data_IF_501354289678
#
_entry.id   IF_501354289678
#
_cell.length_a   1.000
_cell.length_b   1.000
_cell.length_c   1.000
_cell.angle_alpha   90.00
_cell.angle_beta   90.00
_cell.angle_gamma   90.00
#
_symmetry.space_group_name_H-M   'P 1'
#
loop_
_entity.id
_entity.type
_entity.pdbx_description
1 polymer ?
#
# COMPACT_ATOMS: atom_id res chain seq x y z
N UNK A 1 -46.26 1.54 -26.30
CA UNK A 1 -46.10 1.47 -24.69
C UNK A 1 -45.16 0.79 -24.04
N UNK A 2 -43.87 1.38 -23.84
CA UNK A 2 -42.84 1.10 -23.19
C UNK A 2 -42.11 -0.12 -23.67
N UNK A 3 -40.79 0.10 -24.24
CA UNK A 3 -39.63 -0.69 -25.17
C UNK A 3 -38.92 -1.29 -24.02
N UNK A 4 -38.89 -2.46 -23.78
CA UNK A 4 -37.90 -3.47 -23.58
C UNK A 4 -36.41 -3.14 -23.17
N UNK A 5 -36.00 -2.56 -23.98
CA UNK A 5 -34.88 -2.32 -24.33
C UNK A 5 -34.23 -0.71 -23.82
N UNK A 6 -34.83 -0.58 -23.03
CA UNK A 6 -34.51 1.13 -22.39
C UNK A 6 -34.12 0.76 -20.81
N UNK A 7 -34.44 -0.73 -20.03
CA UNK A 7 -34.46 -1.55 -19.22
C UNK A 7 -32.96 -1.90 -18.19
N UNK A 8 -32.42 -1.77 -19.64
CA UNK A 8 -30.68 -2.77 -19.18
C UNK A 8 -29.57 -1.64 -19.28
N UNK A 9 -29.69 -0.72 -19.64
CA UNK A 9 -28.65 0.56 -19.28
C UNK A 9 -28.74 1.73 -18.33
N UNK A 10 -30.14 1.73 -17.42
CA UNK A 10 -30.58 2.32 -16.70
C UNK A 10 -29.73 1.68 -15.43
N UNK A 11 -29.78 0.74 -15.08
CA UNK A 11 -29.65 -0.07 -14.27
C UNK A 11 -28.02 0.14 -13.73
N UNK A 12 -27.38 -0.83 -14.92
CA UNK A 12 -25.54 -0.21 -15.03
C UNK A 12 -25.14 1.21 -15.02
N UNK A 13 -25.76 2.19 -15.44
CA UNK A 13 -25.75 4.03 -15.05
C UNK A 13 -25.50 3.86 -13.69
N UNK A 14 -26.86 3.34 -13.11
CA UNK A 14 -26.95 3.52 -11.35
C UNK A 14 -25.89 2.60 -10.79
N UNK A 15 -26.28 1.33 -10.85
CA UNK A 15 -24.43 0.60 -10.52
C UNK A 15 -23.46 1.40 -10.85
N UNK A 16 -22.92 1.94 -11.32
CA UNK A 16 -21.87 2.48 -11.83
C UNK A 16 -21.78 4.11 -11.06
N UNK A 17 -22.54 4.42 -11.13
CA UNK A 17 -22.80 5.84 -10.06
C UNK A 17 -22.72 5.62 -8.62
N UNK A 18 -23.31 4.92 -8.28
CA UNK A 18 -23.40 4.10 -6.98
C UNK A 18 -21.53 3.77 -6.24
N UNK A 19 -21.04 2.89 -7.55
CA UNK A 19 -19.62 2.49 -7.50
C UNK A 19 -18.95 3.69 -7.13
N UNK A 20 -19.22 5.02 -8.29
CA UNK A 20 -18.60 6.21 -7.98
C UNK A 20 -18.69 7.21 -6.88
N UNK A 21 -19.83 7.22 -6.37
CA UNK A 21 -20.38 8.01 -4.98
C UNK A 21 -19.37 7.59 -3.70
N UNK A 22 -19.25 6.03 -4.07
CA UNK A 22 -18.68 5.77 -2.83
C UNK A 22 -17.17 5.82 -2.44
N UNK A 23 -16.83 5.59 -3.81
CA UNK A 23 -14.99 5.86 -3.91
C UNK A 23 -14.32 7.04 -3.80
N UNK A 24 -15.83 8.15 -4.17
CA UNK A 24 -15.36 9.85 -3.81
C UNK A 24 -15.52 10.02 -2.48
N UNK A 25 -16.48 9.49 -1.54
CA UNK A 25 -16.78 9.33 -0.05
C UNK A 25 -15.72 9.43 0.66
N UNK A 26 -14.89 8.23 0.10
CA UNK A 26 -13.37 7.60 0.74
C UNK A 26 -12.63 7.08 0.08
N UNK A 27 -11.84 7.37 -0.83
CA UNK A 27 -10.76 7.13 -1.39
C UNK A 27 -9.59 6.22 -0.81
N UNK A 28 -9.89 5.90 0.52
CA UNK A 28 -9.05 5.11 1.31
C UNK A 28 -9.85 3.64 1.18
N UNK A 29 -11.22 3.63 1.20
CA UNK A 29 -11.55 2.24 1.45
C UNK A 29 -11.45 1.13 0.39
N UNK A 30 -10.91 0.15 0.43
CA UNK A 30 -10.81 -0.94 0.10
C UNK A 30 -12.67 -1.51 -1.24
N UNK A 31 -11.82 -1.83 -2.18
CA UNK A 31 -12.65 -1.99 -3.28
C UNK A 31 -13.57 -3.08 -2.78
N UNK A 32 -13.43 -4.23 -1.99
CA UNK A 32 -14.02 -5.69 -1.46
C UNK A 32 -14.79 -4.72 -0.60
N UNK A 33 -14.62 -4.12 0.14
CA UNK A 33 -15.62 -2.98 1.47
C UNK A 33 -16.73 -2.72 0.53
N UNK A 34 -16.41 -1.60 -0.89
CA UNK A 34 -17.55 -1.30 -1.65
C UNK A 34 -18.35 -2.51 -2.64
N UNK A 35 -17.89 -3.48 -3.08
CA UNK A 35 -18.39 -4.71 -3.65
C UNK A 35 -19.67 -5.89 -2.19
N UNK A 36 -18.90 -5.52 -1.32
CA UNK A 36 -20.00 -6.14 0.14
C UNK A 36 -20.91 -5.03 0.27
N UNK A 37 -21.11 -4.28 0.53
CA UNK A 37 -21.76 -3.30 0.65
C UNK A 37 -22.86 -2.65 -0.51
N UNK A 38 -22.40 -2.96 -1.44
CA UNK A 38 -22.98 -3.07 -3.57
C UNK A 38 -24.23 -4.46 -3.14
N UNK A 39 -23.30 -5.08 -3.14
CA UNK A 39 -23.87 -6.53 -3.13
C UNK A 39 -23.10 -7.12 -4.92
N UNK A 40 -21.93 -5.94 -5.10
CA UNK A 40 -22.04 -6.56 -6.60
C UNK A 40 -20.49 -7.13 -6.23
N UNK A 41 -19.95 -8.37 -7.58
CA UNK A 41 -18.68 -8.74 -7.67
C UNK A 41 -17.74 -7.61 -7.31
N UNK A 42 -16.70 -7.94 -6.57
CA UNK A 42 -15.33 -7.12 -6.47
C UNK A 42 -14.93 -6.90 -7.74
N UNK A 43 -14.63 -7.75 -8.85
CA UNK A 43 -14.26 -7.51 -10.27
C UNK A 43 -14.45 -6.19 -10.88
N UNK A 44 -15.81 -5.98 -10.67
CA UNK A 44 -17.16 -5.02 -11.49
C UNK A 44 -16.83 -3.84 -10.45
N UNK A 45 -16.06 -3.32 -9.13
CA UNK A 45 -15.88 -2.30 -9.34
C UNK A 45 -14.31 -1.72 -9.40
N UNK A 46 -13.50 -2.78 -9.77
CA UNK A 46 -12.50 -2.88 -10.14
C UNK A 46 -12.49 -2.20 -11.56
N UNK A 47 -12.97 -2.83 -12.57
CA UNK A 47 -13.28 -2.54 -13.46
C UNK A 47 -13.64 -0.80 -14.13
N UNK A 48 -14.67 -0.92 -13.15
CA UNK A 48 -15.14 0.18 -12.98
C UNK A 48 -14.78 1.45 -12.67
N UNK A 49 -13.64 1.65 -11.63
CA UNK A 49 -12.29 2.10 -11.57
C UNK A 49 -11.48 2.35 -12.33
N UNK A 50 -11.19 1.45 -12.87
CA UNK A 50 -10.13 1.57 -14.03
C UNK A 50 -10.72 2.11 -14.97
N UNK A 51 -11.81 1.98 -15.36
CA UNK A 51 -12.18 2.29 -16.68
C UNK A 51 -12.76 4.05 -16.47
N UNK A 52 -13.09 4.48 -15.37
CA UNK A 52 -12.65 5.66 -14.75
C UNK A 52 -11.31 6.43 -14.69
N UNK A 53 -10.44 5.96 -14.66
CA UNK A 53 -9.17 6.09 -14.05
C UNK A 53 -8.69 6.73 -12.91
N UNK A 54 -9.63 6.23 -11.96
CA UNK A 54 -9.33 5.92 -10.53
C UNK A 54 -8.12 5.20 -10.10
N UNK A 55 -7.18 5.39 -10.31
CA UNK A 55 -5.99 4.40 -10.10
C UNK A 55 -5.61 5.01 -8.54
N UNK A 56 -5.76 4.33 -7.10
CA UNK A 56 -5.51 4.12 -6.00
C UNK A 56 -3.96 3.99 -5.59
N UNK A 57 -2.75 4.57 -6.57
CA UNK A 57 -1.49 4.39 -6.09
C UNK A 57 -1.09 5.75 -5.81
N UNK A 58 -1.37 6.12 -4.74
CA UNK A 58 -1.18 7.06 -3.60
C UNK A 58 0.29 6.77 -3.53
N UNK A 59 1.34 7.25 -3.91
CA UNK A 59 2.92 7.30 -3.73
C UNK A 59 3.18 7.51 -2.21
N UNK A 60 2.09 7.08 -1.05
CA UNK A 60 2.78 7.20 0.09
C UNK A 60 4.11 6.95 0.78
N UNK A 61 4.69 8.55 1.03
CA UNK A 61 5.92 8.31 1.67
C UNK A 61 5.89 7.86 2.83
N UNK A 62 6.20 6.12 3.36
CA UNK A 62 5.83 5.82 4.90
C UNK A 62 7.57 6.07 5.55
N UNK A 63 8.55 6.48 4.94
CA UNK A 63 9.74 6.90 5.30
C UNK A 63 10.24 7.87 5.55
N UNK A 64 10.16 8.56 6.20
CA UNK A 64 10.83 10.03 6.64
C UNK A 64 12.55 9.78 6.71
N UNK A 65 13.47 9.82 6.38
CA UNK A 65 14.76 9.64 7.00
C UNK A 65 15.02 11.10 7.88
N UNK A 66 14.87 10.86 9.06
CA UNK A 66 15.31 11.98 9.66
C UNK A 66 16.91 12.17 9.96
N UNK A 67 17.58 13.41 9.65
CA UNK A 67 18.98 13.17 10.14
C UNK A 67 19.78 12.58 11.67
N UNK A 68 18.80 12.54 12.55
CA UNK A 68 18.85 11.82 13.93
C UNK A 68 18.67 10.33 14.21
N UNK A 69 18.32 9.76 12.45
CA UNK A 69 17.66 8.12 12.42
C UNK A 69 18.73 7.45 12.74
N UNK A 70 20.27 8.03 11.72
CA UNK A 70 21.55 7.20 12.06
C UNK A 70 21.94 6.91 13.14
N UNK A 71 21.57 8.15 13.95
CA UNK A 71 22.52 8.32 15.64
C UNK A 71 21.92 7.13 16.13
N UNK A 72 20.71 7.52 16.35
CA UNK A 72 19.33 6.06 17.51
C UNK A 72 19.89 4.95 16.92
N UNK A 73 19.54 4.58 15.32
CA UNK A 73 19.63 3.13 15.32
C UNK A 73 21.19 2.73 15.60
N UNK A 74 22.07 3.33 15.72
CA UNK A 74 23.63 3.03 16.03
C UNK A 74 23.24 3.18 17.28
N UNK A 75 23.20 3.69 18.26
CA UNK A 75 23.05 3.67 19.07
C UNK A 75 22.38 2.60 19.84
N UNK A 76 21.17 1.97 19.40
CA UNK A 76 19.95 0.94 19.32
C UNK A 76 20.90 -0.33 19.35
N UNK A 77 21.76 -0.27 18.51
CA UNK A 77 22.72 -1.61 17.88
C UNK A 77 23.97 -1.62 18.63
N UNK A 78 24.47 -0.64 19.49
CA UNK A 78 25.59 -0.67 20.29
C UNK A 78 25.04 -1.09 21.33
N UNK A 79 23.90 -0.32 22.55
CA UNK A 79 22.88 -1.56 23.34
C UNK A 79 23.13 -2.66 23.42
N UNK A 80 21.49 -3.21 22.20
CA UNK A 80 20.98 -4.41 22.19
C UNK A 80 22.10 -5.21 21.83
N UNK A 81 23.43 -5.46 21.17
CA UNK A 81 24.39 -6.05 20.93
C UNK A 81 25.57 -6.01 21.28
N UNK A 82 25.86 -5.36 22.09
CA UNK A 82 26.78 -4.72 23.30
C UNK A 82 28.06 -4.64 22.89
N UNK A 83 27.82 -3.60 21.38
CA UNK A 83 28.71 -2.86 20.35
C UNK A 83 29.78 -4.50 19.56
N UNK A 84 28.44 -5.81 19.25
CA UNK A 84 29.14 -6.85 18.71
C UNK A 84 28.30 -6.50 17.73
N UNK A 85 27.42 -5.95 16.53
CA UNK A 85 27.24 -5.68 15.67
C UNK A 85 27.50 -5.20 14.28
N UNK A 86 27.12 -5.65 12.90
CA UNK A 86 28.48 -5.46 11.79
C UNK A 86 27.44 -4.53 10.93
N UNK A 87 28.08 -3.46 10.50
CA UNK A 87 27.43 -2.64 9.60
C UNK A 87 28.37 -1.40 9.36
N UNK A 88 27.84 -0.03 8.51
CA UNK A 88 28.85 0.88 8.44
C UNK A 88 28.67 1.92 9.40
N UNK A 89 29.89 2.05 9.78
CA UNK A 89 30.15 3.10 11.21
C UNK A 89 30.27 2.54 12.79
N UNK A 90 29.69 0.84 12.13
CA UNK A 90 29.80 0.06 13.73
C UNK A 90 30.91 -0.79 14.09
N UNK A 91 31.51 -1.30 15.21
CA UNK A 91 32.31 -1.74 16.00
C UNK A 91 33.60 -2.90 15.03
N UNK A 92 32.54 -3.83 14.16
CA UNK A 92 32.72 -4.97 13.25
C UNK A 92 33.09 -4.39 12.36
N UNK A 93 33.97 -4.03 11.01
CA UNK A 93 33.71 -4.63 9.61
C UNK A 93 33.24 -5.32 9.08
N UNK A 94 32.64 -4.83 8.25
CA UNK A 94 31.62 -5.71 7.18
C UNK A 94 33.02 -6.69 6.55
N UNK A 95 32.54 -8.07 6.55
CA UNK A 95 33.60 -9.10 5.81
C UNK A 95 33.01 -9.08 4.06
N UNK A 96 34.30 -9.55 3.57
CA UNK A 96 34.23 -9.25 1.99
C UNK A 96 33.41 -10.23 1.85
N UNK A 97 32.18 -9.86 1.37
CA UNK A 97 30.30 -10.68 0.56
C UNK A 97 29.58 -10.36 1.28
N UNK A 98 29.18 -9.63 2.43
CA UNK A 98 28.33 -9.02 2.90
C UNK A 98 27.48 -8.67 2.24
N UNK A 99 26.13 -8.92 1.51
CA UNK A 99 25.37 -7.92 0.34
C UNK A 99 24.63 -6.53 1.42
N UNK A 100 24.87 -5.32 0.49
CA UNK A 100 24.86 -4.05 0.98
C UNK A 100 23.35 -3.58 1.65
N UNK A 101 22.06 -5.00 1.46
CA UNK A 101 20.86 -4.47 1.78
C UNK A 101 20.00 -5.54 1.84
N UNK A 102 20.42 -6.24 3.18
CA UNK A 102 19.09 -7.12 4.41
C UNK A 102 19.52 -6.59 5.60
N UNK A 103 18.83 -6.46 6.47
CA UNK A 103 18.49 -5.56 7.67
C UNK A 103 18.65 -5.88 8.70
N UNK A 104 19.17 -7.53 8.49
CA UNK A 104 19.87 -8.42 9.62
C UNK A 104 20.66 -9.52 9.67
N UNK A 105 22.16 -9.49 9.24
CA UNK A 105 23.14 -10.45 9.19
C UNK A 105 23.67 -10.06 10.27
N UNK A 106 22.95 -11.49 11.17
CA UNK A 106 23.75 -11.85 12.35
C UNK A 106 24.59 -13.27 12.10
N UNK A 107 25.76 -13.82 11.94
CA UNK A 107 25.89 -15.00 11.84
C UNK A 107 25.49 -15.81 13.38
N UNK A 108 24.78 -16.72 14.02
CA UNK A 108 25.17 -17.84 14.56
C UNK A 108 26.56 -18.43 14.64
#
# INVERSE_FOLDING_TARGET
MRNSGELLDTDCLEEVENILALVEDDAMTSSRRIATQLGIPQTRVINTAHEKGLYPYYLQRVQHLQPEDYVRRKQHLDERFLGRWIGRGGPTSRPPRSSDLTPLDYCL
#
